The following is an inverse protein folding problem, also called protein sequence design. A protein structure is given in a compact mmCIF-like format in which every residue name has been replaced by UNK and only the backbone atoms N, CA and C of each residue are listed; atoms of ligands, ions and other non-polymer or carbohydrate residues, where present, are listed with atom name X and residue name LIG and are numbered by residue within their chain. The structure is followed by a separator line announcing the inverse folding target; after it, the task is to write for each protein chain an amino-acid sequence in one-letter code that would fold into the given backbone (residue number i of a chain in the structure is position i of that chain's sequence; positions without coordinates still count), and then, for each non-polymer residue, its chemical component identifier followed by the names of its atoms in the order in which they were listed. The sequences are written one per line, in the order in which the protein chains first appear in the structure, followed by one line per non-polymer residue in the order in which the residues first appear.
data_IF_965876934296
#
_entry.id   IF_965876934296
#
_cell.length_a   1.000
_cell.length_b   1.000
_cell.length_c   1.000
_cell.angle_alpha   90.00
_cell.angle_beta   90.00
_cell.angle_gamma   90.00
#
_symmetry.space_group_name_H-M   'P 1'
#
loop_
_entity.id
_entity.type
_entity.pdbx_description
1 polymer ?
#
# COMPACT_ATOMS: atom_id res chain seq x y z
N UNK A 1 114.90 13.93 86.57
CA UNK A 1 115.50 13.17 85.52
C UNK A 1 115.92 11.02 85.72
N UNK A 2 115.30 10.54 85.44
CA UNK A 2 115.41 10.14 83.86
C UNK A 2 113.87 9.87 82.84
N UNK A 3 113.51 10.84 82.07
CA UNK A 3 111.95 10.59 81.62
C UNK A 3 112.75 9.49 80.27
N UNK A 4 111.90 8.48 80.64
CA UNK A 4 112.21 7.33 79.40
C UNK A 4 111.69 7.52 77.98
N UNK A 5 112.38 7.97 77.08
CA UNK A 5 111.20 8.13 75.74
C UNK A 5 110.76 7.28 75.41
N UNK A 6 109.24 7.80 75.22
CA UNK A 6 107.52 6.89 74.47
C UNK A 6 107.96 6.44 73.30
N UNK A 7 109.22 6.87 72.75
CA UNK A 7 109.79 6.61 71.19
C UNK A 7 110.79 5.18 71.10
N UNK A 8 111.41 5.18 72.39
CA UNK A 8 112.16 3.57 72.99
C UNK A 8 111.33 3.16 73.18
N UNK A 9 110.40 2.97 74.25
CA UNK A 9 109.02 1.83 74.53
C UNK A 9 108.53 1.86 73.36
N UNK A 10 107.85 2.57 72.48
CA UNK A 10 107.21 2.12 71.19
C UNK A 10 108.36 1.31 70.46
N UNK A 11 109.53 1.32 70.16
CA UNK A 11 110.62 0.90 69.17
C UNK A 11 110.49 -0.61 70.10
N UNK A 12 110.67 -1.23 71.59
CA UNK A 12 110.73 -2.06 72.25
C UNK A 12 109.46 -2.79 71.70
N UNK A 13 108.61 -2.33 71.75
CA UNK A 13 107.29 -2.80 71.79
C UNK A 13 107.07 -3.23 70.13
N UNK A 14 107.14 -2.55 69.48
CA UNK A 14 107.34 -3.32 67.73
C UNK A 14 108.35 -4.18 67.55
N UNK A 15 109.76 -4.35 67.87
CA UNK A 15 110.13 -5.63 67.80
C UNK A 15 109.45 -6.59 68.53
N UNK A 16 108.86 -6.65 69.59
CA UNK A 16 108.29 -7.65 70.32
C UNK A 16 107.07 -7.81 69.82
N UNK A 17 106.47 -7.24 68.82
CA UNK A 17 105.35 -7.83 67.98
C UNK A 17 105.95 -8.19 66.97
N UNK A 18 106.56 -7.85 66.45
CA UNK A 18 107.28 -8.54 64.85
C UNK A 18 107.72 -10.03 65.49
N UNK A 19 108.39 -9.81 66.79
CA UNK A 19 108.69 -11.47 67.06
C UNK A 19 107.48 -12.10 67.66
N UNK A 20 106.87 -11.27 68.00
CA UNK A 20 105.50 -12.23 68.08
C UNK A 20 104.50 -13.14 67.08
N UNK A 21 104.13 -11.85 66.06
CA UNK A 21 104.14 -12.30 64.79
C UNK A 21 105.12 -13.36 64.17
N UNK A 22 105.88 -13.45 63.97
CA UNK A 22 106.90 -14.54 63.60
C UNK A 22 106.83 -15.48 64.45
N UNK A 23 106.61 -15.85 65.59
CA UNK A 23 106.27 -16.69 66.48
C UNK A 23 105.23 -17.51 65.80
N UNK A 24 103.81 -16.74 65.61
CA UNK A 24 102.93 -17.04 65.50
C UNK A 24 102.54 -18.16 64.06
N UNK A 25 103.70 -17.64 62.96
CA UNK A 25 103.71 -17.73 61.33
C UNK A 25 104.59 -19.11 61.31
N UNK A 26 105.40 -18.73 62.26
CA UNK A 26 106.48 -20.30 62.98
C UNK A 26 105.30 -21.50 63.63
N UNK A 27 104.45 -21.26 64.09
CA UNK A 27 104.04 -21.84 65.08
C UNK A 27 102.75 -22.68 64.02
N UNK A 28 102.20 -21.82 63.24
CA UNK A 28 101.17 -22.02 61.85
C UNK A 28 101.75 -23.13 61.11
N UNK A 29 103.02 -23.72 61.05
CA UNK A 29 104.32 -24.68 60.40
C UNK A 29 104.46 -25.28 60.71
N UNK A 30 105.08 -25.86 61.87
CA UNK A 30 105.71 -27.04 62.92
C UNK A 30 105.20 -27.67 63.36
N UNK A 31 103.87 -27.81 63.71
CA UNK A 31 102.86 -28.39 64.49
C UNK A 31 101.39 -28.48 64.67
N UNK A 32 100.75 -29.05 63.76
CA UNK A 32 98.82 -28.77 63.37
C UNK A 32 98.24 -29.04 64.91
N UNK A 33 98.67 -30.25 65.54
CA UNK A 33 97.76 -30.57 66.37
C UNK A 33 98.17 -29.84 67.75
N UNK A 34 99.47 -29.53 67.62
CA UNK A 34 99.56 -28.50 68.87
C UNK A 34 99.37 -26.76 68.83
N UNK A 35 99.24 -26.49 67.80
CA UNK A 35 98.77 -25.31 67.49
C UNK A 35 96.53 -25.69 67.83
N UNK A 36 95.92 -26.40 67.95
CA UNK A 36 94.70 -26.99 68.07
C UNK A 36 94.26 -26.82 69.61
N UNK A 37 95.48 -27.54 70.64
CA UNK A 37 95.51 -27.54 71.70
C UNK A 37 95.87 -25.89 72.17
N UNK A 38 97.00 -24.99 72.07
CA UNK A 38 97.05 -23.69 72.06
C UNK A 38 95.69 -23.05 72.26
N UNK A 39 95.02 -23.18 70.89
CA UNK A 39 93.49 -22.25 70.52
C UNK A 39 92.66 -22.97 71.55
N UNK A 40 92.36 -24.07 71.77
CA UNK A 40 91.43 -24.86 72.56
C UNK A 40 91.75 -24.38 74.19
N UNK A 41 92.67 -24.34 74.38
CA UNK A 41 93.47 -23.39 75.26
C UNK A 41 93.48 -22.33 76.48
N UNK A 42 93.47 -21.23 75.07
CA UNK A 42 93.42 -20.15 75.18
C UNK A 42 91.75 -19.85 74.87
N UNK A 43 91.06 -20.41 74.11
CA UNK A 43 89.71 -20.31 74.00
C UNK A 43 88.75 -20.57 75.66
N UNK A 44 89.31 -21.52 76.22
CA UNK A 44 89.33 -21.81 77.35
C UNK A 44 89.17 -21.10 78.41
N UNK A 45 90.70 -20.36 78.67
CA UNK A 45 90.98 -19.17 79.50
C UNK A 45 90.30 -18.09 79.08
N UNK A 46 89.77 -17.78 78.03
CA UNK A 46 88.72 -16.91 77.67
C UNK A 46 87.67 -16.82 78.52
N UNK A 47 87.44 -17.67 78.24
CA UNK A 47 85.12 -18.07 78.64
C UNK A 47 85.44 -18.22 80.08
N UNK A 48 86.70 -19.01 80.65
CA UNK A 48 86.65 -18.93 81.99
C UNK A 48 87.28 -17.78 82.76
N UNK A 49 87.64 -16.79 81.79
CA UNK A 49 88.10 -15.41 82.39
C UNK A 49 86.55 -14.11 82.28
N UNK A 50 86.01 -14.46 81.26
CA UNK A 50 84.60 -14.11 81.23
C UNK A 50 83.55 -14.75 82.20
N UNK A 51 83.16 -15.57 82.92
CA UNK A 51 82.80 -15.99 83.74
C UNK A 51 81.31 -16.89 83.15
N UNK A 52 82.05 -17.71 82.22
CA UNK A 52 80.76 -18.35 81.36
C UNK A 52 81.44 -19.90 81.21
N UNK A 53 80.93 -21.00 81.90
CA UNK A 53 81.78 -22.26 81.85
C UNK A 53 81.10 -22.99 80.69
N UNK A 54 81.72 -23.04 79.70
CA UNK A 54 81.32 -24.27 78.36
C UNK A 54 81.92 -25.48 78.44
N UNK A 55 81.77 -26.24 78.16
CA UNK A 55 81.71 -27.75 78.04
C UNK A 55 82.94 -27.80 77.53
N UNK A 56 84.27 -28.51 77.78
CA UNK A 56 85.25 -28.58 77.27
C UNK A 56 85.07 -29.21 75.97
N UNK A 57 84.41 -30.28 75.51
CA UNK A 57 84.46 -31.23 74.12
C UNK A 57 83.52 -29.68 73.17
N UNK A 58 83.08 -29.28 74.02
CA UNK A 58 82.15 -28.35 72.57
C UNK A 58 83.40 -26.93 72.51
N UNK A 59 84.10 -26.48 72.81
CA UNK A 59 85.43 -25.63 72.46
C UNK A 59 86.54 -26.74 71.67
N UNK A 60 86.32 -27.85 72.15
CA UNK A 60 87.58 -28.45 70.77
C UNK A 60 86.77 -28.57 69.60
N UNK A 61 85.63 -29.11 69.73
CA UNK A 61 84.93 -29.39 68.47
C UNK A 61 84.45 -28.20 67.29
N UNK A 62 84.22 -26.81 67.74
CA UNK A 62 84.51 -25.70 67.44
C UNK A 62 85.43 -25.28 66.88
N UNK A 63 86.59 -25.42 67.30
CA UNK A 63 88.11 -24.94 67.16
C UNK A 63 88.27 -25.71 65.50
N UNK A 64 88.13 -27.24 65.89
CA UNK A 64 88.18 -28.22 64.81
C UNK A 64 87.42 -27.59 63.84
N UNK A 65 85.98 -27.73 63.46
CA UNK A 65 85.53 -27.21 62.69
C UNK A 65 85.60 -25.97 61.70
N UNK A 66 86.06 -25.16 62.79
CA UNK A 66 86.76 -23.56 61.84
C UNK A 66 87.94 -23.97 61.34
N UNK A 67 89.03 -24.51 61.60
CA UNK A 67 90.13 -24.67 60.32
C UNK A 67 89.64 -25.62 59.21
N UNK A 68 88.45 -26.34 59.48
CA UNK A 68 87.76 -27.20 58.67
C UNK A 68 87.50 -26.42 57.28
N UNK A 69 86.73 -25.19 57.37
CA UNK A 69 86.23 -24.50 56.76
C UNK A 69 86.82 -23.37 56.07
N UNK A 70 88.09 -22.99 56.23
CA UNK A 70 89.08 -21.62 56.33
C UNK A 70 89.19 -21.66 54.37
N UNK A 71 89.24 -22.79 53.95
CA UNK A 71 89.78 -22.54 52.78
C UNK A 71 89.10 -22.92 51.49
N UNK A 72 87.46 -23.06 51.75
CA UNK A 72 86.50 -23.27 50.36
C UNK A 72 85.95 -22.14 49.56
N UNK A 73 86.58 -21.80 48.48
CA UNK A 73 85.65 -20.51 47.71
C UNK A 73 84.13 -20.78 46.96
N UNK A 74 84.17 -19.80 47.42
CA UNK A 74 82.19 -19.54 46.69
C UNK A 74 82.07 -18.78 45.69
N UNK A 75 81.06 -19.33 44.52
CA UNK A 75 81.25 -18.62 43.43
C UNK A 75 79.73 -17.32 43.46
N UNK A 76 79.78 -16.01 42.79
CA UNK A 76 78.32 -15.72 43.17
C UNK A 76 77.45 -15.61 41.73
N UNK A 77 76.63 -15.89 42.06
CA UNK A 77 75.47 -16.28 40.67
C UNK A 77 74.66 -14.92 40.05
N UNK A 78 74.76 -15.24 38.52
CA UNK A 78 74.65 -14.17 37.60
C UNK A 78 73.00 -14.35 37.68
N UNK A 79 72.49 -13.05 37.50
CA UNK A 79 70.81 -12.75 36.89
C UNK A 79 70.54 -13.39 35.69
N UNK A 80 69.60 -13.75 35.25
CA UNK A 80 68.78 -14.39 34.07
C UNK A 80 69.06 -13.24 33.16
N UNK A 81 68.69 -11.73 32.87
CA UNK A 81 68.94 -10.88 32.01
C UNK A 81 70.38 -11.03 31.46
N UNK A 82 71.38 -10.94 32.53
CA UNK A 82 72.61 -11.44 32.16
C UNK A 82 72.97 -12.54 31.76
N UNK A 83 72.48 -13.48 31.96
CA UNK A 83 72.84 -14.72 31.11
C UNK A 83 72.39 -14.42 29.89
N UNK A 84 70.74 -14.36 29.54
CA UNK A 84 70.73 -13.31 27.96
C UNK A 84 71.26 -12.48 27.20
N UNK A 85 72.10 -11.48 27.65
CA UNK A 85 72.68 -11.05 27.29
C UNK A 85 74.06 -11.34 26.36
N UNK A 86 75.08 -12.41 27.51
CA UNK A 86 75.94 -12.81 27.23
C UNK A 86 75.71 -13.91 26.30
N UNK A 87 74.48 -14.49 26.15
CA UNK A 87 74.26 -15.16 24.84
C UNK A 87 74.02 -14.86 23.99
N UNK A 88 73.01 -13.33 23.82
CA UNK A 88 72.99 -12.74 22.55
C UNK A 88 74.28 -11.98 22.26
N UNK A 89 75.00 -12.12 22.98
CA UNK A 89 76.72 -11.38 22.43
C UNK A 89 77.47 -12.65 21.96
N UNK A 90 77.67 -13.44 22.00
CA UNK A 90 78.16 -14.65 21.60
C UNK A 90 77.70 -15.43 20.46
N UNK A 91 76.55 -15.00 20.60
CA UNK A 91 75.75 -15.64 18.91
C UNK A 91 76.23 -14.95 17.95
N UNK A 92 75.91 -15.69 16.60
CA UNK A 92 76.49 -15.52 15.23
C UNK A 92 75.24 -14.44 14.58
N UNK A 93 75.97 -13.76 13.90
CA UNK A 93 75.31 -12.79 13.03
C UNK A 93 74.29 -13.54 12.18
N UNK A 94 74.33 -14.66 11.44
CA UNK A 94 73.04 -15.23 10.77
C UNK A 94 71.81 -15.57 11.50
N UNK A 95 72.51 -15.93 12.87
CA UNK A 95 71.19 -16.55 13.88
C UNK A 95 70.27 -15.24 14.29
N UNK A 96 70.86 -14.27 14.38
CA UNK A 96 70.35 -13.05 15.12
C UNK A 96 69.58 -12.35 13.95
N UNK A 97 70.36 -12.48 12.67
CA UNK A 97 69.51 -12.37 11.33
C UNK A 97 67.74 -13.02 10.84
N UNK A 98 67.93 -14.84 11.65
CA UNK A 98 66.60 -15.34 11.36
C UNK A 98 65.73 -14.65 12.70
N UNK A 99 66.45 -14.45 13.86
CA UNK A 99 65.22 -13.97 14.99
C UNK A 99 64.69 -13.02 14.56
N UNK A 100 65.42 -11.87 14.31
CA UNK A 100 64.70 -10.59 13.85
C UNK A 100 63.61 -10.95 12.68
N UNK A 101 63.63 -11.82 11.42
CA UNK A 101 62.84 -11.99 10.85
C UNK A 101 61.53 -12.54 11.83
N UNK A 102 62.03 -13.63 12.52
CA UNK A 102 61.00 -14.27 13.14
C UNK A 102 59.92 -13.20 14.36
N UNK A 103 60.75 -12.03 14.71
CA UNK A 103 60.04 -11.01 15.38
C UNK A 103 59.55 -10.19 14.63
N UNK A 104 59.73 -10.01 13.30
CA UNK A 104 59.59 -9.38 12.18
C UNK A 104 57.81 -9.83 11.86
N UNK A 105 57.69 -11.09 11.76
CA UNK A 105 56.64 -12.19 11.43
C UNK A 105 55.73 -12.17 12.31
N UNK A 106 56.13 -12.65 13.80
CA UNK A 106 55.26 -11.68 14.63
C UNK A 106 54.83 -10.95 14.74
N UNK A 107 55.17 -9.32 14.59
CA UNK A 107 54.41 -8.21 14.72
C UNK A 107 53.78 -8.13 13.76
N UNK A 108 53.93 -8.86 12.15
CA UNK A 108 52.88 -8.47 11.32
C UNK A 108 51.85 -9.56 11.37
N UNK A 109 51.94 -10.62 11.84
CA UNK A 109 50.51 -11.18 12.13
C UNK A 109 49.71 -10.96 13.58
N UNK A 110 50.46 -10.51 14.26
CA UNK A 110 49.79 -9.49 15.21
C UNK A 110 48.93 -8.23 14.42
N UNK A 111 49.53 -7.03 13.98
CA UNK A 111 49.02 -6.43 13.41
C UNK A 111 47.56 -6.70 12.03
N UNK A 112 47.93 -7.73 11.54
CA UNK A 112 47.06 -8.40 10.65
C UNK A 112 45.58 -8.91 11.62
N UNK A 113 45.93 -9.99 13.05
CA UNK A 113 44.92 -10.03 13.40
C UNK A 113 44.20 -8.84 13.68
N UNK A 114 45.14 -7.64 14.53
CA UNK A 114 44.69 -6.49 15.39
C UNK A 114 43.42 -5.60 14.17
N UNK A 115 44.22 -6.00 12.82
CA UNK A 115 43.60 -5.20 11.74
C UNK A 115 42.36 -6.05 11.11
N UNK A 116 42.17 -7.37 10.78
CA UNK A 116 41.16 -8.28 10.76
C UNK A 116 40.16 -7.85 11.92
N UNK A 117 40.48 -8.00 13.30
CA UNK A 117 39.52 -7.65 14.26
C UNK A 117 38.71 -6.18 14.45
N UNK A 118 39.56 -5.39 14.42
CA UNK A 118 39.09 -4.17 14.08
C UNK A 118 38.07 -3.68 12.82
N UNK A 119 38.31 -4.27 11.96
CA UNK A 119 37.72 -4.63 10.71
C UNK A 119 36.47 -4.95 11.12
N UNK A 120 36.34 -6.39 11.82
CA UNK A 120 35.09 -6.85 11.66
C UNK A 120 34.07 -6.25 13.23
N UNK A 121 34.63 -5.14 14.11
CA UNK A 121 33.85 -4.66 14.75
C UNK A 121 33.55 -3.32 14.20
N UNK A 122 34.06 -2.83 13.49
CA UNK A 122 33.42 -1.94 12.00
C UNK A 122 32.50 -1.81 11.37
N UNK A 123 32.42 -2.79 11.33
CA UNK A 123 31.29 -4.07 9.89
C UNK A 123 30.27 -4.12 11.21
N UNK A 124 30.47 -4.87 12.24
CA UNK A 124 29.23 -4.99 13.12
C UNK A 124 28.94 -3.77 13.88
N UNK A 125 29.45 -2.61 14.05
CA UNK A 125 28.81 -1.52 14.88
C UNK A 125 28.00 -0.97 13.42
N UNK A 126 28.19 -0.71 11.98
CA UNK A 126 27.31 -0.36 11.09
C UNK A 126 26.06 -1.11 10.92
N UNK A 127 26.01 -2.11 11.08
CA UNK A 127 25.04 -3.70 10.93
C UNK A 127 24.46 -3.40 12.65
N UNK A 128 24.50 -3.29 13.56
CA UNK A 128 24.14 -2.52 14.45
C UNK A 128 23.12 -1.31 14.23
N UNK A 129 24.08 -0.19 14.00
CA UNK A 129 23.30 1.33 13.20
C UNK A 129 22.41 1.08 12.47
N UNK A 130 22.65 0.51 11.29
CA UNK A 130 21.48 0.51 10.13
C UNK A 130 19.95 -0.40 11.02
N UNK A 131 20.42 -1.75 12.15
CA UNK A 131 19.24 -2.29 12.43
C UNK A 131 18.78 -1.23 13.82
N UNK A 132 19.45 -0.01 14.12
CA UNK A 132 18.54 0.70 15.12
C UNK A 132 18.22 1.74 14.24
N UNK A 133 18.70 2.10 13.19
CA UNK A 133 17.83 3.37 12.48
C UNK A 133 16.20 2.54 11.61
N UNK A 134 17.04 1.14 11.29
CA UNK A 134 15.78 0.35 10.86
C UNK A 134 14.28 0.72 12.04
N UNK A 135 14.49 0.43 13.34
CA UNK A 135 13.93 -0.08 14.50
C UNK A 135 13.29 1.65 15.19
N UNK A 136 14.14 2.73 14.57
CA UNK A 136 13.71 4.18 14.64
C UNK A 136 12.83 4.54 13.94
N UNK A 137 12.91 4.32 12.64
CA UNK A 137 11.94 3.91 11.48
C UNK A 137 10.93 3.26 11.94
N UNK A 138 10.74 2.15 11.85
CA UNK A 138 9.66 1.34 12.80
C UNK A 138 8.45 2.69 14.03
N UNK A 139 9.29 2.85 14.52
CA UNK A 139 8.59 3.75 15.67
C UNK A 139 7.53 4.78 15.01
N UNK A 140 7.83 5.66 13.80
CA UNK A 140 8.01 6.34 13.37
C UNK A 140 6.66 6.03 12.54
N UNK A 141 6.97 4.86 11.78
CA UNK A 141 5.53 4.18 11.47
C UNK A 141 4.42 3.47 12.34
N UNK A 142 4.63 3.13 12.90
CA UNK A 142 3.83 2.92 14.15
C UNK A 142 2.92 4.07 15.04
N UNK A 143 3.79 5.70 15.10
CA UNK A 143 3.28 6.32 15.21
C UNK A 143 2.43 6.93 14.29
N UNK A 144 2.68 7.14 13.00
CA UNK A 144 1.43 7.17 12.02
C UNK A 144 0.41 6.72 12.04
N UNK A 145 0.65 5.18 11.68
CA UNK A 145 -0.37 4.40 11.83
C UNK A 145 -1.25 4.77 13.15
N UNK A 146 -1.01 4.87 14.45
CA UNK A 146 -1.80 5.22 15.82
C UNK A 146 -2.47 6.25 15.61
N UNK A 147 -1.80 7.98 14.89
CA UNK A 147 -2.49 8.96 14.25
C UNK A 147 -3.58 8.93 13.71
N UNK A 148 -3.22 8.23 12.51
CA UNK A 148 -4.32 7.40 11.60
C UNK A 148 -5.29 6.73 12.21
N UNK A 149 -5.17 6.16 13.33
CA UNK A 149 -5.83 5.24 13.51
C UNK A 149 -7.22 5.98 14.43
N UNK A 150 -6.22 6.99 14.83
CA UNK A 150 -7.37 8.36 15.80
C UNK A 150 -8.05 8.93 15.01
N UNK A 151 -7.74 9.27 13.81
CA UNK A 151 -8.99 10.04 13.07
C UNK A 151 -10.30 9.02 12.35
N UNK A 152 -9.30 7.86 12.23
CA UNK A 152 -10.46 6.61 11.57
C UNK A 152 -11.87 6.37 12.89
N UNK A 153 -11.18 6.48 14.26
CA UNK A 153 -12.32 6.37 15.39
C UNK A 153 -13.21 7.83 15.40
N UNK A 154 -12.81 8.66 14.47
CA UNK A 154 -13.96 9.83 14.47
C UNK A 154 -14.89 9.85 13.76
N UNK A 155 -15.30 8.73 12.89
CA UNK A 155 -15.59 8.37 11.83
C UNK A 155 -16.94 7.77 12.39
N UNK A 156 -18.33 7.11 11.72
CA UNK A 156 -19.61 6.81 11.86
C UNK A 156 -20.02 6.04 10.65
N UNK A 157 -20.22 4.82 11.08
CA UNK A 157 -20.79 3.89 10.36
C UNK A 157 -21.58 3.47 10.68
N UNK A 158 -23.14 3.50 10.04
CA UNK A 158 -24.66 3.50 10.13
C UNK A 158 -24.60 1.86 10.50
N UNK A 159 -24.35 0.90 9.69
CA UNK A 159 -24.19 -0.51 9.28
C UNK A 159 -22.51 -1.41 9.88
N UNK A 160 -21.53 -0.66 9.49
CA UNK A 160 -20.65 -1.45 10.04
C UNK A 160 -19.85 -1.03 11.28
N UNK A 161 -20.63 -0.61 11.57
CA UNK A 161 -20.21 -0.56 13.28
C UNK A 161 -19.29 -1.87 14.07
N UNK A 162 -19.58 -2.89 13.85
CA UNK A 162 -19.23 -3.86 14.53
C UNK A 162 -18.16 -4.22 13.56
N UNK A 163 -17.87 -4.69 12.45
CA UNK A 163 -15.95 -4.89 11.49
C UNK A 163 -15.34 -3.46 11.81
N UNK A 164 -16.02 -2.16 12.24
CA UNK A 164 -14.56 -1.18 11.98
C UNK A 164 -14.35 -1.20 13.29
N UNK A 165 -15.29 -1.59 14.51
CA UNK A 165 -14.73 -1.94 15.86
C UNK A 165 -13.75 -2.78 16.34
N UNK A 166 -13.73 -3.87 15.08
CA UNK A 166 -12.90 -4.91 15.14
C UNK A 166 -11.62 -4.80 14.86
N UNK A 167 -11.84 -3.58 13.61
CA UNK A 167 -10.49 -3.59 13.20
C UNK A 167 -9.57 -2.32 13.65
N UNK A 168 -10.61 -1.59 14.49
CA UNK A 168 -9.79 -0.35 15.77
C UNK A 168 -9.32 -1.49 16.50
N UNK A 169 -9.79 -2.48 17.24
CA UNK A 169 -9.32 -2.98 18.36
C UNK A 169 -8.11 -3.99 18.22
N UNK A 170 -8.23 -4.91 17.11
CA UNK A 170 -7.22 -5.17 16.69
C UNK A 170 -5.72 -4.58 16.07
N UNK A 171 -6.52 -3.48 15.55
CA UNK A 171 -4.77 -2.61 15.27
C UNK A 171 -4.21 -2.01 16.43
N UNK A 172 -4.91 -1.48 17.83
CA UNK A 172 -4.81 -1.06 18.62
C UNK A 172 -3.65 -2.36 19.51
N UNK A 173 -4.32 -3.74 19.78
CA UNK A 173 -3.59 -4.61 20.08
C UNK A 173 -2.12 -4.80 19.44
N UNK A 174 -2.20 -4.63 18.29
CA UNK A 174 -1.16 -4.74 17.50
C UNK A 174 -0.16 -3.76 17.71
N UNK A 175 -0.61 -2.60 17.81
CA UNK A 175 0.30 -1.12 17.88
C UNK A 175 0.81 -1.49 19.67
N UNK A 176 -0.11 -1.80 20.87
CA UNK A 176 0.47 -2.44 22.22
C UNK A 176 1.25 -3.31 22.29
N UNK A 177 1.18 -4.89 20.92
CA UNK A 177 2.49 -5.64 21.53
C UNK A 177 3.34 -4.59 20.65
N UNK A 178 3.74 -4.40 19.69
CA UNK A 178 4.62 -3.29 18.89
C UNK A 178 5.52 -2.75 20.22
N UNK A 179 4.82 -1.90 20.81
CA UNK A 179 5.44 -1.18 21.81
C UNK A 179 5.84 -1.69 22.90
N UNK A 180 5.44 -2.71 23.09
CA UNK A 180 6.13 -4.12 24.27
C UNK A 180 7.12 -4.84 24.24
N UNK A 181 7.26 -5.51 22.88
CA UNK A 181 8.41 -6.52 22.60
C UNK A 181 9.18 -4.94 21.45
N UNK A 182 9.29 -3.60 21.38
CA UNK A 182 10.30 -3.35 21.07
C UNK A 182 11.43 -3.04 21.71
N UNK A 183 12.73 -2.92 21.07
CA UNK A 183 13.72 -3.18 22.01
C UNK A 183 14.08 -1.69 22.26
N UNK A 184 14.52 -1.48 23.68
CA UNK A 184 14.92 -0.04 24.17
C UNK A 184 16.60 -0.20 23.66
N UNK A 185 17.55 0.55 23.42
CA UNK A 185 18.67 0.54 23.04
C UNK A 185 19.43 0.33 23.92
N UNK A 186 20.19 -0.80 24.09
CA UNK A 186 21.28 -1.14 25.63
C UNK A 186 22.36 -0.92 24.91
N UNK A 187 23.18 -0.29 26.48
CA UNK A 187 24.23 0.66 26.39
C UNK A 187 25.25 -0.26 26.49
N UNK A 188 25.53 -1.47 26.46
CA UNK A 188 27.14 -2.47 26.56
C UNK A 188 27.65 -2.61 25.33
N UNK A 189 29.01 -2.83 25.63
CA UNK A 189 29.39 -3.12 23.95
C UNK A 189 30.51 -4.80 23.79
N UNK A 190 30.20 -5.02 25.26
CA UNK A 190 30.53 -6.49 25.32
C UNK A 190 30.12 -7.82 24.88
N UNK A 191 28.84 -7.56 24.44
CA UNK A 191 28.27 -8.53 23.72
C UNK A 191 27.38 -7.76 22.30
N UNK A 192 28.16 -7.42 21.20
CA UNK A 192 27.80 -7.02 20.18
C UNK A 192 26.83 -7.98 19.17
N UNK A 193 27.85 -8.76 19.20
CA UNK A 193 27.13 -10.11 17.78
C UNK A 193 25.78 -10.46 18.59
N UNK A 194 25.88 -11.17 19.76
CA UNK A 194 24.31 -11.30 20.79
C UNK A 194 22.99 -10.23 20.42
N UNK A 195 23.85 -9.29 20.53
CA UNK A 195 23.11 -7.41 20.35
C UNK A 195 22.45 -7.84 19.20
N UNK A 196 23.49 -8.14 17.61
CA UNK A 196 23.22 -8.03 16.70
C UNK A 196 21.91 -8.71 16.13
N UNK A 197 22.07 -9.90 16.87
CA UNK A 197 21.07 -11.31 16.61
C UNK A 197 19.50 -10.58 17.35
N UNK A 198 19.54 -10.41 18.81
CA UNK A 198 18.69 -10.16 19.33
C UNK A 198 17.51 -8.72 18.54
N UNK A 199 18.49 -7.93 18.47
CA UNK A 199 18.17 -6.64 16.70
C UNK A 199 17.49 -6.85 16.21
N UNK A 200 18.02 -8.13 15.16
CA UNK A 200 17.59 -8.40 13.97
C UNK A 200 15.99 -9.11 14.19
N UNK A 201 16.43 -10.17 15.65
CA UNK A 201 14.96 -10.97 15.85
C UNK A 201 13.95 -10.03 15.86
N UNK A 202 13.87 -8.94 16.79
CA UNK A 202 12.98 -8.02 17.70
C UNK A 202 12.33 -7.25 16.51
N UNK A 203 13.45 -6.65 15.09
CA UNK A 203 12.49 -5.79 14.27
C UNK A 203 12.05 -6.35 13.33
N UNK A 204 12.21 -7.97 12.97
CA UNK A 204 11.58 -8.98 12.04
C UNK A 204 10.17 -8.95 12.84
N UNK A 205 9.75 -9.34 14.23
CA UNK A 205 8.69 -9.28 14.74
C UNK A 205 8.09 -8.22 14.77
N UNK A 206 8.55 -6.88 14.79
CA UNK A 206 8.04 -5.47 14.79
C UNK A 206 7.18 -5.38 13.77
N UNK A 207 8.51 -5.78 12.65
CA UNK A 207 8.08 -5.40 10.84
C UNK A 207 6.41 -6.16 10.39
N UNK A 208 7.02 -6.95 10.85
CA UNK A 208 5.70 -8.33 11.39
C UNK A 208 4.12 -7.49 11.37
N UNK A 209 4.28 -7.11 12.75
CA UNK A 209 3.20 -6.24 13.31
C UNK A 209 2.74 -5.48 12.81
N UNK A 210 3.74 -4.28 12.24
CA UNK A 210 3.34 -3.26 11.61
C UNK A 210 2.81 -3.37 10.22
N UNK A 211 3.27 -4.62 9.81
CA UNK A 211 2.86 -5.24 8.20
C UNK A 211 1.15 -5.71 8.65
N UNK A 212 0.62 -6.35 9.68
CA UNK A 212 -0.26 -6.85 10.06
C UNK A 212 -1.50 -5.76 10.38
N UNK A 213 -1.27 -4.52 10.98
CA UNK A 213 -1.69 -3.85 11.21
C UNK A 213 -2.28 -2.77 9.96
N UNK A 214 -0.85 -2.33 9.30
CA UNK A 214 -1.48 -1.86 7.88
C UNK A 214 -2.51 -2.83 7.12
N UNK A 215 -2.39 -3.98 6.83
CA UNK A 215 -3.23 -4.64 6.35
C UNK A 215 -4.81 -4.72 6.64
N UNK A 216 -4.93 -4.41 8.36
CA UNK A 216 -6.14 -4.37 8.55
C UNK A 216 -6.58 -2.86 8.31
N UNK A 217 -5.67 -1.60 8.60
CA UNK A 217 -6.09 -0.24 8.26
C UNK A 217 -6.33 -0.52 6.71
N UNK A 218 -6.02 -1.53 5.32
CA UNK A 218 -6.78 -1.09 4.56
C UNK A 218 -7.53 -1.54 3.92
N UNK A 219 -8.35 -2.57 4.95
CA UNK A 219 -9.94 -2.67 4.52
C UNK A 219 -11.01 -1.35 4.74
N UNK A 220 -10.75 -0.64 5.82
CA UNK A 220 -11.20 0.43 5.90
C UNK A 220 -11.90 1.13 4.80
N UNK A 221 -11.45 1.97 3.61
CA UNK A 221 -12.04 2.02 2.66
C UNK A 221 -12.99 1.71 1.93
N UNK A 222 -13.14 0.05 2.41
CA UNK A 222 -14.07 -0.86 1.46
C UNK A 222 -14.92 -1.01 2.31
N UNK A 223 -14.89 -0.71 3.95
CA UNK A 223 -16.16 -0.88 4.48
C UNK A 223 -16.87 0.40 4.52
N UNK A 224 -16.31 1.54 4.49
CA UNK A 224 -16.90 2.94 4.22
C UNK A 224 -17.57 2.76 3.50
N UNK A 225 -17.01 2.21 1.97
CA UNK A 225 -17.66 1.97 0.96
C UNK A 225 -18.90 1.53 1.01
N UNK A 226 -19.31 0.36 1.32
CA UNK A 226 -19.73 -0.57 1.74
C UNK A 226 -20.98 0.24 2.60
N UNK A 227 -20.93 0.71 3.69
CA UNK A 227 -22.01 1.42 4.70
C UNK A 227 -22.28 2.86 4.00
N UNK A 228 -21.48 3.46 3.34
CA UNK A 228 -22.04 4.74 2.43
C UNK A 228 -23.44 4.08 1.59
N UNK A 229 -23.12 3.04 0.92
CA UNK A 229 -23.81 2.37 0.15
C UNK A 229 -25.27 1.72 -0.07
N UNK A 230 -25.33 1.18 1.07
CA UNK A 230 -26.64 0.66 1.77
C UNK A 230 -26.53 1.96 2.49
N UNK A 231 -26.15 3.07 3.25
CA UNK A 231 -27.09 4.07 3.92
C UNK A 231 -27.63 4.79 2.34
N UNK A 232 -27.00 5.28 1.62
CA UNK A 232 -27.68 5.79 0.16
C UNK A 232 -28.93 5.19 -0.39
N UNK A 233 -29.39 3.77 -0.14
CA UNK A 233 -29.93 2.92 -0.59
C UNK A 233 -31.13 3.29 0.10
N UNK A 234 -30.85 3.28 1.53
CA UNK A 234 -32.32 3.27 2.59
C UNK A 234 -32.12 4.66 3.06
N UNK A 235 -31.84 5.63 2.56
CA UNK A 235 -31.99 7.25 2.57
C UNK A 235 -32.36 7.45 1.73
N UNK A 236 -32.90 6.75 0.60
CA UNK A 236 -33.65 7.28 -0.91
C UNK A 236 -35.07 6.95 -0.79
N UNK A 237 -36.08 8.35 -0.78
CA UNK A 237 -37.17 8.56 -0.12
C UNK A 237 -38.25 7.72 -1.23
N UNK A 238 -37.22 6.99 -2.29
CA UNK A 238 -38.71 6.09 -3.54
C UNK A 238 -38.31 4.73 -2.87
N UNK A 239 -37.35 4.42 -2.16
CA UNK A 239 -37.06 3.36 -1.35
C UNK A 239 -38.38 2.17 -1.73
N UNK A 240 -39.38 2.79 -1.12
CA UNK A 240 -40.59 1.92 -0.05
C UNK A 240 -41.51 1.71 -2.09
N UNK A 241 -41.49 2.73 -2.60
CA UNK A 241 -42.12 2.24 -4.45
C UNK A 241 -41.18 1.23 -5.27
N UNK A 242 -39.95 1.15 -5.04
CA UNK A 242 -39.12 0.64 -5.08
C UNK A 242 -38.95 -1.37 -5.01
N UNK A 243 -39.21 -1.29 -3.35
CA UNK A 243 -39.48 -2.43 -3.44
C UNK A 243 -41.33 -3.01 -3.63
N UNK A 244 -42.14 -1.68 -3.65
CA UNK A 244 -43.23 -2.26 -4.34
C UNK A 244 -43.53 -3.09 -5.99
N UNK A 245 -42.47 -2.82 -6.47
CA UNK A 245 -42.42 -2.98 -7.69
C UNK A 245 -41.32 -3.99 -7.92
N UNK A 246 -40.11 -4.64 -6.83
CA UNK A 246 -39.12 -5.45 -6.84
C UNK A 246 -39.45 -5.99 -5.21
N UNK A 247 -40.35 -7.11 -4.93
CA UNK A 247 -40.20 -7.28 -3.64
C UNK A 247 -38.74 -7.89 -3.19
N UNK A 248 -38.62 -8.39 -3.90
CA UNK A 248 -37.04 -9.03 -3.47
C UNK A 248 -36.11 -8.38 -3.28
N UNK A 249 -36.28 -7.04 -3.71
CA UNK A 249 -35.31 -5.83 -3.49
C UNK A 249 -34.65 -5.87 -1.95
N UNK A 250 -36.45 -5.81 -1.34
CA UNK A 250 -36.46 -5.64 0.40
C UNK A 250 -34.96 -6.51 0.80
N UNK A 251 -35.74 -7.82 0.82
CA UNK A 251 -34.80 -9.16 1.38
C UNK A 251 -33.13 -9.06 0.58
N UNK A 252 -32.68 -8.47 -0.47
CA UNK A 252 -31.37 -8.42 -0.97
C UNK A 252 -31.02 -7.18 0.02
N UNK A 253 -31.38 -6.09 0.60
CA UNK A 253 -30.95 -5.15 1.18
C UNK A 253 -30.57 -5.54 2.66
N UNK A 254 -31.78 -6.28 3.17
CA UNK A 254 -31.72 -6.87 4.50
C UNK A 254 -30.17 -7.71 4.77
N UNK A 255 -30.16 -8.74 3.30
CA UNK A 255 -29.04 -9.60 3.56
C UNK A 255 -27.74 -9.24 3.28
N UNK A 256 -27.76 -7.90 2.69
CA UNK A 256 -26.55 -7.07 2.54
C UNK A 256 -25.84 -6.10 4.01
N UNK A 257 -27.28 -6.04 4.49
CA UNK A 257 -26.64 -5.13 5.59
C UNK A 257 -26.29 -6.15 6.77
N UNK A 258 -26.77 -7.22 6.86
CA UNK A 258 -26.80 -8.41 7.65
C UNK A 258 -25.09 -9.08 7.49
N UNK A 259 -24.64 -9.41 6.37
CA UNK A 259 -23.73 -9.54 6.10
C UNK A 259 -22.44 -8.74 6.19
N UNK A 260 -22.89 -7.32 6.30
CA UNK A 260 -22.15 -6.52 6.30
C UNK A 260 -21.67 -6.03 7.87
N UNK A 261 -22.88 -5.87 8.65
CA UNK A 261 -22.72 -6.33 10.32
C UNK A 261 -22.03 -7.10 11.01
N UNK A 262 -22.11 -8.32 10.08
CA UNK A 262 -21.68 -9.57 10.70
C UNK A 262 -19.81 -9.68 10.37
N UNK A 263 -19.59 -8.79 9.44
CA UNK A 263 -18.04 -9.04 8.70
C UNK A 263 -18.26 -10.26 8.06
N UNK A 264 -19.47 -10.38 7.23
CA UNK A 264 -19.24 -11.77 6.62
C UNK A 264 -18.31 -11.79 5.45
N UNK A 265 -18.19 -13.33 4.90
CA UNK A 265 -16.92 -13.10 3.82
C UNK A 265 -17.35 -13.00 2.54
N UNK A 266 -19.12 -12.87 2.29
CA UNK A 266 -19.82 -12.57 1.17
C UNK A 266 -20.01 -11.40 1.10
N UNK A 267 -19.73 -10.26 2.06
CA UNK A 267 -20.27 -9.00 2.15
C UNK A 267 -20.14 -8.00 0.68
N UNK A 268 -19.04 -8.55 0.59
CA UNK A 268 -19.13 -7.24 -0.92
C UNK A 268 -20.13 -7.77 -2.14
N UNK A 269 -20.09 -9.38 -2.33
CA UNK A 269 -20.85 -9.88 -3.59
C UNK A 269 -22.54 -9.47 -2.73
N UNK A 270 -22.75 -9.37 -1.55
CA UNK A 270 -24.37 -9.29 -1.20
C UNK A 270 -24.83 -7.95 -1.57
N UNK A 271 -23.70 -6.55 -0.93
CA UNK A 271 -23.51 -5.22 -1.13
C UNK A 271 -23.79 -5.04 -2.02
N UNK A 272 -23.33 -5.36 -3.55
CA UNK A 272 -22.95 -5.59 -5.18
C UNK A 272 -24.31 -5.82 -5.76
N UNK A 273 -25.20 -7.28 -5.39
CA UNK A 273 -26.46 -7.67 -5.37
C UNK A 273 -27.65 -6.50 -5.32
N UNK A 274 -27.37 -5.87 -3.55
CA UNK A 274 -28.25 -5.18 -3.20
C UNK A 274 -28.53 -3.79 -4.16
N UNK A 275 -27.32 -3.31 -5.12
CA UNK A 275 -27.10 -2.28 -5.21
C UNK A 275 -27.49 -2.29 -6.60
N UNK A 276 -27.09 -3.41 -7.32
CA UNK A 276 -27.47 -3.64 -9.08
C UNK A 276 -29.17 -3.41 -9.09
N UNK A 277 -29.80 -4.75 -7.80
CA UNK A 277 -31.26 -4.82 -8.05
C UNK A 277 -31.97 -3.44 -7.71
N UNK A 278 -31.18 -2.63 -6.64
CA UNK A 278 -31.89 -1.12 -6.86
C UNK A 278 -31.52 -0.40 -7.76
N UNK A 279 -30.63 -0.05 -8.03
CA UNK A 279 -30.10 0.99 -9.36
C UNK A 279 -31.26 0.34 -10.03
N UNK A 280 -31.34 -0.98 -10.45
CA UNK A 280 -32.14 -0.92 -11.63
C UNK A 280 -33.97 -0.46 -11.87
N UNK A 281 -34.50 -0.72 -10.16
CA UNK A 281 -35.69 0.03 -10.15
C UNK A 281 -35.70 1.44 -10.39
N UNK A 282 -34.57 1.99 -9.70
CA UNK A 282 -34.36 3.32 -9.84
C UNK A 282 -33.97 4.17 -11.37
N UNK A 283 -33.56 3.47 -11.82
CA UNK A 283 -33.31 3.46 -13.87
C UNK A 283 -34.99 3.69 -14.05
N UNK A 284 -35.46 2.52 -13.54
CA UNK A 284 -37.29 2.23 -14.30
C UNK A 284 -37.99 3.78 -13.82
N UNK A 285 -37.95 3.67 -12.77
CA UNK A 285 -38.54 5.24 -12.31
C UNK A 285 -38.36 5.87 -13.12
N UNK A 286 -36.83 6.58 -13.54
CA UNK A 286 -36.49 7.65 -14.39
C UNK A 286 -36.81 7.75 -15.22
N UNK A 287 -37.22 6.47 -16.36
CA UNK A 287 -37.70 6.56 -17.18
C UNK A 287 -39.36 6.25 -17.00
N UNK A 288 -39.93 6.33 -16.30
CA UNK A 288 -41.44 6.26 -16.00
C UNK A 288 -41.93 7.79 -15.92
N UNK A 289 -41.03 8.56 -15.02
CA UNK A 289 -41.14 10.21 -14.78
C UNK A 289 -41.06 10.77 -15.79
N UNK A 290 -39.95 9.83 -16.87
CA UNK A 290 -39.58 11.00 -18.46
C UNK A 290 -41.10 10.85 -19.73
N UNK A 291 -41.53 9.24 -19.43
CA UNK A 291 -43.07 9.19 -19.62
C UNK A 291 -44.11 10.19 -19.88
N UNK A 292 -44.26 9.99 -18.03
CA UNK A 292 -45.19 10.74 -17.32
C UNK A 292 -45.61 11.86 -18.12
N UNK A 293 -44.29 12.78 -17.95
CA UNK A 293 -44.12 14.33 -18.07
C UNK A 293 -44.78 14.56 -19.75
N UNK A 294 -44.39 13.54 -20.51
CA UNK A 294 -45.00 13.56 -22.25
C UNK A 294 -46.26 13.45 -21.79
N UNK A 295 -46.84 12.51 -21.68
CA UNK A 295 -48.20 11.77 -21.27
C UNK A 295 -49.23 12.79 -20.30
N UNK A 296 -48.37 14.00 -20.24
CA UNK A 296 -49.15 14.75 -19.15
C UNK A 296 -50.02 16.10 -19.98
N UNK A 297 -48.65 16.25 -21.19
CA UNK A 297 -49.03 17.08 -22.26
C UNK A 297 -50.14 16.81 -22.91
N UNK A 298 -50.33 15.56 -23.25
CA UNK A 298 -51.67 15.02 -24.27
C UNK A 298 -52.99 15.24 -23.02
N UNK A 299 -52.46 15.25 -21.75
CA UNK A 299 -53.90 14.83 -20.84
C UNK A 299 -54.69 16.45 -21.03
N UNK A 300 -54.18 17.36 -20.93
CA UNK A 300 -54.55 18.63 -20.93
C UNK A 300 -55.18 18.91 -22.98
N UNK A 301 -55.02 18.25 -23.58
CA UNK A 301 -55.93 18.89 -25.07
C UNK A 301 -57.13 18.26 -24.89
N UNK A 302 -58.04 18.96 -25.88
CA UNK A 302 -59.58 18.40 -25.90
C UNK A 302 -59.45 17.77 -27.34
N UNK A 303 -58.76 16.09 -27.63
CA UNK A 303 -59.00 15.39 -28.59
C UNK A 303 -60.02 14.45 -28.78
N UNK A 304 -60.42 14.26 -29.79
CA UNK A 304 -61.56 13.31 -30.32
C UNK A 304 -61.45 11.91 -29.74
N UNK A 305 -62.57 11.20 -29.79
CA UNK A 305 -62.14 9.57 -28.92
C UNK A 305 -61.36 8.62 -29.65
N UNK A 306 -61.26 9.12 -31.42
CA UNK A 306 -60.75 8.49 -31.93
C UNK A 306 -58.88 8.74 -31.54
N UNK A 307 -58.64 10.15 -31.85
CA UNK A 307 -57.47 10.92 -31.58
C UNK A 307 -56.80 10.29 -30.04
N UNK A 308 -57.59 10.69 -29.39
CA UNK A 308 -57.34 9.78 -27.47
C UNK A 308 -57.01 8.15 -27.69
N UNK A 309 -57.91 7.13 -28.52
CA UNK A 309 -57.57 5.99 -28.62
C UNK A 309 -55.94 5.64 -29.39
N UNK A 310 -55.86 6.32 -30.35
CA UNK A 310 -54.28 6.55 -30.88
C UNK A 310 -53.41 6.61 -30.03
N UNK A 311 -53.78 8.25 -29.08
CA UNK A 311 -52.23 8.58 -28.32
C UNK A 311 -52.26 7.58 -26.69
N UNK A 312 -53.19 6.90 -26.50
CA UNK A 312 -53.37 6.21 -25.38
C UNK A 312 -52.33 4.73 -25.98
N UNK A 313 -52.52 4.32 -27.11
CA UNK A 313 -52.08 2.83 -27.70
C UNK A 313 -50.69 3.19 -27.75
N UNK A 314 -49.92 4.62 -28.84
CA UNK A 314 -48.35 4.99 -28.50
C UNK A 314 -47.99 5.20 -26.79
N UNK A 315 -48.97 5.64 -25.81
CA UNK A 315 -48.42 5.84 -24.31
C UNK A 315 -47.80 4.70 -24.18
N UNK A 316 -49.22 3.54 -24.10
CA UNK A 316 -49.18 2.28 -24.11
C UNK A 316 -48.07 1.82 -24.37
N UNK A 317 -47.80 1.33 -25.86
CA UNK A 317 -46.31 0.94 -26.40
C UNK A 317 -45.39 1.65 -25.38
N UNK A 318 -45.31 2.52 -25.64
CA UNK A 318 -43.54 3.09 -24.80
C UNK A 318 -43.68 2.76 -23.16
N UNK A 319 -45.10 2.34 -22.80
CA UNK A 319 -45.01 1.94 -21.36
C UNK A 319 -44.58 0.30 -20.92
N UNK A 320 -44.95 -0.15 -21.55
CA UNK A 320 -44.45 -1.87 -22.24
C UNK A 320 -43.01 -2.13 -22.17
N UNK A 321 -42.83 -1.18 -23.23
CA UNK A 321 -41.12 -1.55 -22.91
C UNK A 321 -40.30 -1.19 -21.70
N UNK A 322 -40.75 -0.15 -20.78
CA UNK A 322 -40.33 0.00 -19.88
C UNK A 322 -40.99 -1.20 -18.30
N UNK A 323 -42.00 -1.29 -18.27
CA UNK A 323 -42.35 -2.73 -17.62
C UNK A 323 -41.34 -4.17 -18.26
N UNK A 324 -41.20 -4.67 -19.19
CA UNK A 324 -40.54 -5.62 -19.80
C UNK A 324 -38.68 -5.53 -19.91
N UNK A 325 -38.30 -4.47 -19.53
CA UNK A 325 -36.84 -4.14 -20.26
C UNK A 325 -36.25 -4.27 -19.14
N UNK A 326 -35.11 -5.54 -19.20
CA UNK A 326 -34.24 -5.76 -18.20
C UNK A 326 -32.92 -4.77 -18.06
N UNK A 327 -32.99 -3.79 -17.43
CA UNK A 327 -32.27 -2.56 -17.16
C UNK A 327 -30.84 -3.32 -15.94
N UNK A 328 -30.68 -4.10 -16.14
CA UNK A 328 -28.96 -4.43 -15.17
C UNK A 328 -28.08 -4.21 -16.41
N UNK A 329 -26.88 -3.55 -16.01
CA UNK A 329 -26.27 -2.71 -16.94
C UNK A 329 -26.66 -1.25 -17.35
N UNK A 330 -27.65 -0.59 -16.80
CA UNK A 330 -28.27 0.91 -17.14
C UNK A 330 -28.09 0.74 -18.97
N UNK A 331 -28.58 0.23 -19.76
CA UNK A 331 -28.89 0.32 -20.96
C UNK A 331 -30.46 0.49 -21.22
N UNK A 332 -30.58 1.44 -21.40
CA UNK A 332 -31.86 1.57 -22.40
C UNK A 332 -32.31 1.58 -23.59
N UNK A 333 -33.47 0.86 -23.21
CA UNK A 333 -33.83 0.38 -25.15
C UNK A 333 -34.10 1.39 -26.05
N UNK A 334 -33.19 0.97 -27.09
CA UNK A 334 -33.43 2.05 -27.98
C UNK A 334 -34.59 2.09 -28.49
N UNK A 335 -35.41 1.32 -29.15
CA UNK A 335 -37.24 0.78 -29.06
C UNK A 335 -37.56 2.04 -27.96
N UNK A 336 -37.44 2.19 -26.97
CA UNK A 336 -38.14 2.77 -25.96
C UNK A 336 -37.52 4.71 -26.58
N UNK A 337 -36.25 4.94 -26.78
CA UNK A 337 -36.38 6.61 -27.69
C UNK A 337 -37.17 6.66 -28.67
N UNK A 338 -37.28 5.51 -29.72
CA UNK A 338 -38.04 5.74 -30.81
C UNK A 338 -39.62 5.35 -30.42
N UNK A 339 -40.31 5.22 -28.97
CA UNK A 339 -41.08 5.79 -29.36
C UNK A 339 -41.81 6.66 -28.20
N UNK A 340 -40.92 7.36 -27.63
CA UNK A 340 -40.68 8.65 -26.66
C UNK A 340 -40.60 9.87 -27.99
N UNK A 341 -39.51 9.90 -29.05
CA UNK A 341 -39.62 10.56 -30.57
C UNK A 341 -40.88 10.70 -30.99
N UNK A 342 -41.52 9.24 -31.15
CA UNK A 342 -42.80 8.82 -32.04
C UNK A 342 -44.06 10.23 -30.88
N UNK A 343 -43.76 9.71 -29.42
CA UNK A 343 -44.69 10.67 -28.89
C UNK A 343 -44.76 12.56 -28.97
N UNK A 344 -43.19 12.42 -29.07
CA UNK A 344 -43.37 13.97 -29.58
C UNK A 344 -43.43 14.25 -30.95
N UNK A 345 -43.17 13.59 -31.50
CA UNK A 345 -43.72 14.23 -33.04
C UNK A 345 -45.59 13.66 -33.08
N UNK A 346 -46.19 13.08 -32.21
CA UNK A 346 -47.61 13.43 -32.53
C UNK A 346 -48.19 13.92 -31.75
N UNK A 347 -47.06 15.12 -30.72
CA UNK A 347 -47.68 15.88 -29.66
C UNK A 347 -47.47 17.21 -30.64
N UNK A 348 -46.87 17.27 -31.42
CA UNK A 348 -46.40 18.78 -33.15
C UNK A 348 -47.34 18.56 -33.68
N UNK A 349 -47.81 17.26 -34.04
CA UNK A 349 -48.71 16.98 -35.18
C UNK A 349 -50.49 17.44 -34.74
N UNK A 350 -50.58 17.21 -33.33
CA UNK A 350 -51.41 17.89 -32.83
C UNK A 350 -51.30 19.06 -32.70
N UNK A 351 -50.54 20.05 -32.41
CA UNK A 351 -50.41 20.89 -32.02
C UNK A 351 -50.54 22.10 -33.33
N UNK A 352 -49.79 21.52 -34.66
CA UNK A 352 -49.79 22.74 -35.06
C UNK A 352 -51.31 22.16 -36.35
N UNK A 353 -51.55 23.53 -36.73
CA UNK A 353 -52.42 23.31 -37.91
C UNK A 353 -52.03 23.38 -39.32
N UNK A 354 -52.42 22.25 -39.72
CA UNK A 354 -52.26 22.17 -41.42
C UNK A 354 -52.68 22.20 -42.24
N UNK A 355 -52.90 22.82 -43.26
CA UNK A 355 -53.22 22.74 -44.73
C UNK A 355 -52.85 21.62 -45.81
N UNK A 356 -53.44 20.99 -46.10
CA UNK A 356 -52.30 19.75 -46.96
C UNK A 356 -53.53 20.60 -48.82
N UNK A 357 -52.44 20.79 -49.44
CA UNK A 357 -52.11 21.32 -51.11
C UNK A 357 -51.31 19.96 -51.82
N UNK A 358 -52.14 20.42 -53.19
CA UNK A 358 -51.20 19.79 -54.32
C UNK A 358 -49.99 20.89 -54.93
N UNK A 359 -49.01 19.77 -54.84
CA UNK A 359 -47.63 20.51 -55.12
C UNK A 359 -48.01 20.48 -56.99
N UNK A 360 -47.96 22.62 -56.56
CA UNK A 360 -47.77 23.24 -58.21
C UNK A 360 -46.97 24.03 -58.14
N UNK A 361 -45.76 23.47 -59.00
CA UNK A 361 -44.89 24.56 -59.38
C UNK A 361 -43.88 23.74 -60.45
N UNK A 362 -43.00 24.23 -61.31
CA UNK A 362 -42.06 23.89 -62.46
C UNK A 362 -41.09 23.09 -62.12
N UNK A 363 -41.32 21.35 -62.52
CA UNK A 363 -40.43 20.32 -62.67
C UNK A 363 -41.24 19.48 -61.55
N UNK A 364 -41.56 19.76 -60.76
CA UNK A 364 -42.41 18.94 -59.65
C UNK A 364 -43.42 17.87 -60.34
N UNK A 365 -43.81 16.75 -60.38
CA UNK A 365 -45.28 16.28 -60.31
C UNK A 365 -45.87 16.37 -59.49
N UNK A 366 -47.32 17.36 -60.22
CA UNK A 366 -48.95 17.62 -59.11
C UNK A 366 -49.69 15.94 -58.76
N UNK A 367 -49.21 15.07 -60.08
CA UNK A 367 -49.93 13.88 -59.95
C UNK A 367 -49.23 12.51 -60.70
N UNK A 368 -49.06 11.24 -59.95
CA UNK A 368 -48.85 10.29 -60.43
C UNK A 368 -49.94 9.34 -60.90
N UNK A 369 -49.95 8.81 -62.09
CA UNK A 369 -50.73 7.34 -61.94
C UNK A 369 -49.50 6.17 -62.11
N UNK A 370 -50.50 5.21 -61.14
CA UNK A 370 -49.22 3.71 -60.79
C UNK A 370 -50.00 2.55 -60.83
N UNK A 371 -49.16 1.75 -61.87
CA UNK A 371 -50.21 0.38 -61.91
C UNK A 371 -49.57 -0.62 -60.89
N UNK A 372 -50.21 -1.29 -59.97
CA UNK A 372 -50.37 -1.87 -59.19
C UNK A 372 -50.02 -3.35 -59.80
N UNK A 373 -48.56 -4.34 -59.71
CA UNK A 373 -48.21 -5.62 -60.64
C UNK A 373 -48.98 -5.33 -62.04
N UNK A 374 -49.09 -6.29 -62.74
CA UNK A 374 -49.06 -7.23 -64.13
C UNK A 374 -50.64 -7.41 -64.27
N UNK A 375 -51.02 -6.89 -63.56
CA UNK A 375 -52.78 -6.92 -63.33
C UNK A 375 -53.45 -5.93 -63.71
N UNK A 376 -52.57 -5.02 -65.01
CA UNK A 376 -53.18 -3.96 -65.39
C UNK A 376 -53.96 -2.79 -64.21
N UNK A 377 -53.81 -2.72 -63.12
CA UNK A 377 -55.00 -1.90 -62.23
C UNK A 377 -54.36 -0.77 -62.09
N UNK A 378 -54.93 0.23 -62.84
CA UNK A 378 -54.44 1.47 -62.52
C UNK A 378 -55.18 2.15 -60.90
N UNK A 379 -54.17 3.02 -60.39
CA UNK A 379 -54.71 4.28 -59.51
C UNK A 379 -53.90 5.27 -59.52
N UNK A 380 -54.43 6.50 -59.46
CA UNK A 380 -54.22 7.80 -59.73
C UNK A 380 -53.88 8.15 -57.77
N UNK A 381 -52.77 9.15 -58.04
CA UNK A 381 -52.35 9.54 -56.79
C UNK A 381 -51.98 11.44 -57.39
N UNK A 382 -52.27 12.13 -56.12
CA UNK A 382 -51.96 13.55 -56.61
C UNK A 382 -51.03 13.75 -55.52
N UNK A 383 -49.87 14.44 -55.61
CA UNK A 383 -48.79 15.00 -54.97
C UNK A 383 -48.98 15.76 -54.02
N UNK A 384 -48.66 15.80 -53.11
CA UNK A 384 -49.70 16.87 -52.03
C UNK A 384 -48.61 17.22 -50.93
N UNK A 385 -48.46 18.11 -50.50
CA UNK A 385 -47.61 18.87 -49.61
C UNK A 385 -48.45 19.17 -48.21
N UNK A 386 -48.24 18.90 -46.90
CA UNK A 386 -48.61 19.49 -45.80
C UNK A 386 -47.66 21.01 -44.87
N UNK A 387 -48.36 21.83 -45.02
CA UNK A 387 -48.27 23.06 -44.94
C UNK A 387 -48.83 23.55 -43.03
N UNK A 388 -48.20 24.81 -42.86
CA UNK A 388 -48.33 25.28 -41.81
C UNK A 388 -49.24 26.54 -42.00
N UNK A 389 -49.52 27.59 -41.56
CA UNK A 389 -50.51 28.97 -41.62
C UNK A 389 -49.09 29.51 -42.38
N UNK A 390 -48.22 29.80 -42.18
CA UNK A 390 -47.03 30.52 -42.51
C UNK A 390 -46.60 29.78 -43.66
N UNK A 391 -47.44 29.16 -44.63
CA UNK A 391 -46.89 28.34 -45.53
C UNK A 391 -45.20 27.85 -45.87
N UNK A 392 -44.77 27.28 -44.61
CA UNK A 392 -43.81 26.25 -44.42
C UNK A 392 -44.10 24.82 -44.22
N UNK A 393 -43.46 23.94 -45.42
CA UNK A 393 -43.10 22.51 -45.26
C UNK A 393 -43.65 21.99 -43.85
N UNK A 394 -44.14 21.28 -43.54
CA UNK A 394 -44.56 19.94 -41.92
C UNK A 394 -43.78 18.99 -42.82
N UNK A 395 -43.10 18.17 -42.40
CA UNK A 395 -42.39 16.77 -42.07
C UNK A 395 -43.51 15.81 -41.50
N UNK A 396 -44.10 14.92 -42.04
CA UNK A 396 -44.56 14.61 -40.84
C UNK A 396 -44.70 12.98 -41.26
N UNK A 397 -44.83 12.31 -40.04
CA UNK A 397 -44.95 10.40 -40.53
C UNK A 397 -46.16 9.80 -41.31
N UNK A 398 -45.85 9.15 -42.15
CA UNK A 398 -46.83 8.66 -43.06
C UNK A 398 -46.77 7.55 -43.39
N UNK A 399 -47.91 5.92 -43.57
CA UNK A 399 -47.69 5.02 -43.60
C UNK A 399 -48.28 4.64 -45.18
N UNK A 400 -46.89 4.42 -45.87
CA UNK A 400 -47.17 4.17 -47.22
C UNK A 400 -47.90 3.06 -47.30
N UNK A 401 -48.97 2.82 -48.15
CA UNK A 401 -49.71 1.89 -48.30
C UNK A 401 -49.46 -0.11 -49.28
N UNK A 402 -48.50 0.50 -49.55
CA UNK A 402 -47.85 -0.79 -50.59
C UNK A 402 -46.76 -1.21 -50.21
N UNK A 403 -45.93 -0.13 -49.34
CA UNK A 403 -44.80 -0.86 -48.23
C UNK A 403 -44.99 -1.09 -47.40
N UNK A 404 -46.59 -1.21 -46.47
CA UNK A 404 -46.13 -0.27 -45.21
C UNK A 404 -45.49 -0.42 -44.36
N UNK A 405 -44.53 0.66 -44.97
CA UNK A 405 -43.52 1.28 -44.32
C UNK A 405 -44.02 2.96 -43.34
N UNK A 406 -43.62 2.90 -42.66
CA UNK A 406 -43.38 4.49 -42.01
C UNK A 406 -42.75 5.19 -42.43
N UNK A 407 -42.58 6.29 -42.83
CA UNK A 407 -41.63 7.62 -43.34
C UNK A 407 -42.24 8.87 -43.24
N UNK A 408 -40.91 9.37 -42.63
CA UNK A 408 -41.35 10.96 -42.55
C UNK A 408 -41.39 11.60 -43.75
N UNK A 409 -42.10 12.53 -44.33
CA UNK A 409 -42.03 12.65 -45.40
C UNK A 409 -43.04 14.22 -45.69
N UNK A 410 -42.21 14.98 -46.22
CA UNK A 410 -42.61 16.66 -47.10
C UNK A 410 -44.02 16.52 -47.98
N UNK A 411 -43.83 15.18 -48.86
CA UNK A 411 -44.36 14.98 -49.65
C UNK A 411 -44.83 13.67 -49.77
N UNK A 412 -46.01 13.38 -50.51
CA UNK A 412 -47.00 12.30 -50.34
C UNK A 412 -47.90 12.51 -51.39
N UNK A 413 -48.01 10.87 -52.16
CA UNK A 413 -49.41 10.63 -53.03
C UNK A 413 -50.46 10.34 -52.36
N UNK A 414 -51.56 10.72 -52.20
CA UNK A 414 -52.66 10.73 -51.70
C UNK A 414 -53.67 10.13 -53.07
N UNK A 415 -54.15 8.69 -52.64
CA UNK A 415 -54.71 8.41 -53.69
C UNK A 415 -56.50 9.25 -54.26
N UNK A 416 -56.87 9.11 -55.06
CA UNK A 416 -58.02 10.13 -55.44
C UNK A 416 -58.76 8.66 -56.72
N UNK A 417 -59.76 8.95 -56.82
CA UNK A 417 -60.71 8.63 -57.83
C UNK A 417 -60.08 9.85 -59.51
N UNK A 418 -60.10 8.51 -60.60
CA UNK A 418 -59.71 8.94 -61.88
C UNK A 418 -60.34 10.38 -62.51
N UNK A 419 -61.62 10.47 -62.03
CA UNK A 419 -62.23 11.62 -62.22
C UNK A 419 -61.80 12.43 -61.87
N UNK A 420 -61.55 12.50 -60.52
CA UNK A 420 -60.70 14.06 -60.07
C UNK A 420 -59.52 13.84 -60.44
N UNK A 421 -58.46 13.39 -60.50
CA UNK A 421 -57.15 13.27 -61.27
C UNK A 421 -57.37 13.65 -62.66
N UNK A 422 -58.29 13.27 -63.75
CA UNK A 422 -58.16 13.70 -64.63
C UNK A 422 -59.07 15.35 -65.25
N UNK A 423 -59.53 15.59 -63.83
CA UNK A 423 -60.02 16.82 -64.05
C UNK A 423 -59.28 17.59 -63.52
N UNK A 424 -58.23 17.63 -62.84
CA UNK A 424 -56.68 18.56 -62.77
C UNK A 424 -55.49 18.24 -63.76
N UNK A 425 -55.46 17.28 -64.11
CA UNK A 425 -54.69 17.42 -64.89
C UNK A 425 -55.27 18.13 -66.02
N UNK A 426 -56.71 17.91 -66.85
CA UNK A 426 -57.03 19.17 -67.44
C UNK A 426 -56.67 20.57 -67.20
N UNK A 427 -57.20 20.63 -65.75
CA UNK A 427 -56.98 22.53 -65.29
C UNK A 427 -55.03 22.67 -65.55
N UNK A 428 -54.53 21.85 -65.17
CA UNK A 428 -52.78 21.67 -65.39
C UNK A 428 -52.48 22.02 -66.48
N UNK A 429 -53.07 21.62 -67.94
CA UNK A 429 -52.81 21.54 -69.09
C UNK A 429 -53.00 22.72 -69.39
N UNK A 430 -54.16 23.41 -68.74
CA UNK A 430 -54.67 24.69 -69.67
C UNK A 430 -53.75 25.73 -69.50
N UNK A 431 -53.53 26.42 -68.52
CA UNK A 431 -52.25 26.96 -67.96
C UNK A 431 -51.24 27.07 -67.75
N UNK A 432 -51.07 25.66 -66.94
CA UNK A 432 -49.81 25.39 -66.27
C UNK A 432 -49.61 25.45 -65.11
N UNK A 433 -51.16 25.75 -64.32
CA UNK A 433 -51.43 25.94 -62.89
C UNK A 433 -52.51 24.98 -62.83
N UNK A 434 -52.92 24.89 -61.05
CA UNK A 434 -54.05 24.18 -60.77
C UNK A 434 -54.53 25.47 -59.55
N UNK A 435 -55.93 25.62 -60.49
CA UNK A 435 -56.68 26.66 -59.77
C UNK A 435 -57.33 26.58 -58.17
N UNK A 436 -57.53 25.06 -57.97
CA UNK A 436 -57.99 24.59 -56.80
C UNK A 436 -56.87 23.54 -56.05
N UNK A 437 -55.79 24.22 -55.48
CA UNK A 437 -54.77 23.56 -54.63
C UNK A 437 -54.89 22.59 -53.50
N UNK A 438 -56.13 23.19 -52.63
CA UNK A 438 -56.78 22.35 -51.50
C UNK A 438 -56.96 21.17 -51.21
N UNK A 439 -56.69 20.45 -50.83
CA UNK A 439 -56.88 18.63 -50.59
C UNK A 439 -57.87 18.38 -49.36
N UNK A 440 -57.40 19.50 -48.06
CA UNK A 440 -57.80 19.41 -46.90
C UNK A 440 -57.61 20.40 -45.48
N UNK A 441 -57.68 20.45 -44.45
CA UNK A 441 -57.01 21.11 -43.27
C UNK A 441 -57.43 19.96 -42.27
N UNK A 442 -56.48 20.37 -41.05
CA UNK A 442 -56.34 19.62 -40.10
C UNK A 442 -55.81 20.73 -38.94
N UNK A 443 -57.36 21.07 -38.31
CA UNK A 443 -57.02 22.34 -37.01
C UNK A 443 -55.82 21.96 -36.27
N UNK A 444 -55.66 23.20 -35.15
CA UNK A 444 -54.92 22.38 -33.97
C UNK A 444 -55.97 21.33 -32.95
N UNK A 445 -55.48 20.10 -32.38
CA UNK A 445 -55.85 19.74 -31.31
C UNK A 445 -56.45 18.37 -31.98
N UNK A 446 -55.88 18.24 -33.37
CA UNK A 446 -56.56 17.04 -34.05
C UNK A 446 -55.73 16.28 -34.83
N UNK A 447 -55.86 15.29 -35.09
CA UNK A 447 -54.96 14.35 -35.62
C UNK A 447 -55.02 14.14 -37.31
N UNK A 448 -56.32 14.39 -37.95
CA UNK A 448 -56.78 13.47 -38.57
C UNK A 448 -57.00 14.85 -39.87
N UNK A 449 -56.76 15.19 -41.11
CA UNK A 449 -57.38 15.95 -41.78
C UNK A 449 -59.09 15.74 -42.22
N UNK A 450 -59.47 16.81 -42.32
CA UNK A 450 -61.04 17.12 -43.13
C UNK A 450 -60.50 17.48 -44.57
N UNK A 451 -61.02 16.52 -45.38
CA UNK A 451 -60.85 16.85 -46.88
C UNK A 451 -61.94 17.76 -47.67
N UNK A 452 -61.38 18.84 -48.28
CA UNK A 452 -62.55 19.08 -49.47
C UNK A 452 -62.52 18.51 -50.34
N UNK A 453 -61.77 17.52 -51.06
CA UNK A 453 -62.16 16.65 -52.31
C UNK A 453 -62.17 15.39 -52.10
N UNK A 454 -62.96 14.45 -52.68
CA UNK A 454 -62.83 13.16 -52.47
C UNK A 454 -61.41 12.70 -52.37
N UNK A 455 -61.04 12.05 -51.71
CA UNK A 455 -60.08 10.92 -51.06
C UNK A 455 -60.25 9.52 -50.97
N UNK A 456 -59.48 8.37 -51.61
CA UNK A 456 -59.72 7.07 -51.18
C UNK A 456 -59.31 6.41 -50.01
N UNK A 457 -57.87 7.47 -49.24
CA UNK A 457 -57.48 7.26 -48.35
C UNK A 457 -55.57 6.52 -48.02
N UNK A 458 -56.06 5.98 -49.52
CA UNK A 458 -54.59 5.49 -49.81
C UNK A 458 -53.10 6.41 -50.10
N UNK A 459 -52.19 5.87 -49.27
CA UNK A 459 -51.01 7.21 -49.66
C UNK A 459 -50.13 6.05 -50.05
N UNK A 460 -48.91 6.93 -50.88
CA UNK A 460 -47.95 6.57 -51.85
C UNK A 460 -46.86 7.41 -51.55
N UNK A 461 -45.25 7.41 -50.65
CA UNK A 461 -44.41 7.98 -50.34
C UNK A 461 -43.18 8.19 -51.85
N UNK A 462 -43.29 7.06 -52.82
CA UNK A 462 -42.04 7.38 -53.59
C UNK A 462 -43.44 7.29 -54.90
N UNK A 463 -42.16 7.72 -56.13
CA UNK A 463 -43.48 7.78 -57.73
C UNK A 463 -42.28 8.28 -58.65
#
# INVERSE_FOLDING_TARGET
MSEFKLSDQLGAMAIIDSLYAQQIALDEHLDLPKLRQQMAQRIRDYYQSTGTTIDDKLIEQGTQNWFAQRLRYQANKMSLAQRIAAFLYMTSKQWLAGLVIIIIALILVWNLNVYMTQRQLIALGKDITAQTTQSKQMVKQAQALSDQLSQMKLEHFTYAQVPANQIITNTENLLTDFQTRHPEPLASVENTQQRLNTLRMANQQSLALINQAKTLMLSWPLLQKWDNTLSEIVKDPQLQSYIKWAPDLAEKIDEATLALSNNAIDTQTKVEVAFKTYDRERLRDGLYYTLDRRTQKFRNLKLSHQDREKVNNDISYARDFITRADLNDRVIPPLWLQALARLDDTYDLIMQPLVLTIVDRVGEKSGVERTYDNSGGKSWYLIVEPQTPGHSLFPMWVKDSETSQLKRVSQFGIRVSQKEYEKLKKDKLDDGHIDNVLVGKKPAGQLSFTYSRPVQGNVITEW
#
